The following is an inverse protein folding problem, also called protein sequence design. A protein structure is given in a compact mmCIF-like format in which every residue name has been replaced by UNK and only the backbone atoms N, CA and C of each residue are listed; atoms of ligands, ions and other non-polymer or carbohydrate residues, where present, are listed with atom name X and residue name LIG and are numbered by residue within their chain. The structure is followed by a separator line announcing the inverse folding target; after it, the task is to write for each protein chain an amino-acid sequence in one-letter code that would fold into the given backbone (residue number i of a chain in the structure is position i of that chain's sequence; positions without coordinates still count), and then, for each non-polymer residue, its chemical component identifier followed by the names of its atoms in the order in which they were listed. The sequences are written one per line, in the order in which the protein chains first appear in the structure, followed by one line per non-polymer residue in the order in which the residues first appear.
data_IF_098042011151
#
_entry.id   IF_098042011151
#
_cell.length_a   1.000
_cell.length_b   1.000
_cell.length_c   1.000
_cell.angle_alpha   90.00
_cell.angle_beta   90.00
_cell.angle_gamma   90.00
#
_symmetry.space_group_name_H-M   'P 1'
#
loop_
_entity.id
_entity.type
_entity.pdbx_description
1 polymer ?
#
# COMPACT_ATOMS: atom_id res chain seq x y z
N UNK A 1 7.08 -4.09 16.81
CA UNK A 1 8.57 -4.40 17.20
C UNK A 1 9.04 -5.27 17.80
N UNK A 2 9.74 -6.06 17.86
CA UNK A 2 10.12 -6.61 18.93
C UNK A 2 11.80 -5.45 19.50
N UNK A 3 11.55 -5.56 20.28
CA UNK A 3 12.73 -4.38 21.18
C UNK A 3 13.73 -5.22 21.17
N UNK A 4 14.06 -6.73 21.05
CA UNK A 4 15.36 -7.15 21.45
C UNK A 4 15.98 -7.41 20.13
N UNK A 5 15.23 -7.61 18.81
CA UNK A 5 15.94 -7.75 17.76
C UNK A 5 16.39 -6.15 17.19
N UNK A 6 15.79 -5.07 17.21
CA UNK A 6 16.26 -3.75 16.82
C UNK A 6 17.44 -2.95 17.80
N UNK A 7 18.42 -2.93 16.65
CA UNK A 7 19.97 -1.75 16.81
C UNK A 7 19.74 -0.82 17.51
N UNK A 8 19.35 0.34 18.43
CA UNK A 8 19.00 1.22 18.75
C UNK A 8 20.59 2.26 18.57
N UNK A 9 21.06 1.33 18.59
CA UNK A 9 22.90 2.24 18.65
C UNK A 9 23.18 2.28 17.29
N UNK A 10 22.78 1.15 16.30
CA UNK A 10 23.29 1.76 14.68
C UNK A 10 22.27 2.81 14.33
N UNK A 11 20.89 2.59 14.84
CA UNK A 11 19.74 3.51 14.21
C UNK A 11 20.14 4.63 14.68
N UNK A 12 20.64 5.18 15.81
CA UNK A 12 20.78 6.35 16.70
C UNK A 12 22.28 7.05 15.82
N UNK A 13 23.05 6.10 15.27
CA UNK A 13 24.24 6.72 14.67
C UNK A 13 23.93 7.10 13.39
N UNK A 14 22.75 6.83 12.51
CA UNK A 14 22.69 7.37 11.16
C UNK A 14 21.79 7.98 11.39
N UNK A 15 20.92 8.37 12.21
CA UNK A 15 20.15 9.40 12.86
C UNK A 15 21.01 10.82 13.20
N UNK A 16 22.19 10.29 13.50
CA UNK A 16 22.86 11.85 14.30
C UNK A 16 23.56 12.35 12.46
N UNK A 17 24.16 11.25 11.87
CA UNK A 17 24.62 11.32 10.64
C UNK A 17 23.86 12.26 9.49
N UNK A 18 22.66 11.76 9.76
CA UNK A 18 21.31 12.60 8.53
C UNK A 18 21.32 14.52 9.04
N UNK A 19 21.35 13.93 10.30
CA UNK A 19 21.13 15.29 11.47
C UNK A 19 22.60 16.54 10.96
N UNK A 20 23.40 15.92 10.61
CA UNK A 20 24.41 16.85 10.24
C UNK A 20 24.53 17.79 9.07
N UNK A 21 23.51 17.69 7.82
CA UNK A 21 23.03 18.20 6.73
C UNK A 21 22.12 19.41 7.42
N UNK A 22 22.54 20.42 8.01
CA UNK A 22 21.08 21.51 8.71
C UNK A 22 20.67 22.12 7.75
N UNK A 23 21.20 22.20 6.05
CA UNK A 23 20.50 23.32 5.07
C UNK A 23 19.51 22.55 4.92
N UNK A 24 19.77 20.98 4.72
CA UNK A 24 18.10 20.58 4.42
C UNK A 24 17.24 20.25 5.44
N UNK A 25 17.38 20.31 6.55
CA UNK A 25 16.51 20.62 7.46
C UNK A 25 15.81 21.62 7.40
N UNK A 26 16.35 22.69 6.83
CA UNK A 26 15.49 24.34 7.04
C UNK A 26 14.48 24.43 5.87
N UNK A 27 14.29 23.60 5.67
CA UNK A 27 13.27 23.37 4.62
C UNK A 27 12.36 22.31 4.48
N UNK A 28 11.08 22.57 3.74
CA UNK A 28 9.93 21.87 4.68
C UNK A 28 10.07 20.60 3.46
N UNK A 29 11.21 20.15 2.67
CA UNK A 29 11.32 19.10 1.60
C UNK A 29 10.68 19.13 0.44
N UNK A 30 10.38 17.92 0.35
CA UNK A 30 9.54 17.52 -1.20
C UNK A 30 8.17 16.85 -0.70
N UNK A 31 6.91 17.73 -1.08
CA UNK A 31 5.76 17.20 -0.80
C UNK A 31 5.65 14.82 -0.71
N UNK A 32 6.07 14.88 -2.01
CA UNK A 32 6.37 13.14 -1.57
C UNK A 32 7.60 12.58 -0.77
N UNK A 33 7.99 13.54 0.00
CA UNK A 33 9.16 12.76 1.23
C UNK A 33 10.67 13.04 0.42
N UNK A 34 11.39 13.29 0.91
CA UNK A 34 12.70 13.58 0.13
C UNK A 34 13.44 12.37 -0.78
N UNK A 35 14.34 13.12 -2.06
CA UNK A 35 14.39 12.42 -3.02
C UNK A 35 15.11 10.70 -2.52
N UNK A 36 16.41 10.90 -1.94
CA UNK A 36 17.40 10.09 -1.43
C UNK A 36 16.62 8.82 -0.90
N UNK A 37 15.32 9.47 0.25
CA UNK A 37 14.84 8.35 0.74
C UNK A 37 13.92 7.50 -0.09
N UNK A 38 13.65 8.62 -1.09
CA UNK A 38 12.40 7.64 -2.09
C UNK A 38 13.03 6.91 -3.25
N UNK A 39 14.37 7.05 -3.46
CA UNK A 39 15.12 6.15 -4.51
C UNK A 39 15.73 5.44 -3.43
N UNK A 40 16.31 5.26 -2.37
CA UNK A 40 16.65 3.97 -1.35
C UNK A 40 15.58 3.47 -0.91
N UNK A 41 14.13 3.79 -1.02
CA UNK A 41 12.62 3.08 -1.10
C UNK A 41 12.86 1.94 -2.40
N UNK A 42 12.89 2.63 -3.36
CA UNK A 42 13.12 1.99 -4.99
C UNK A 42 13.88 0.79 -4.93
N UNK A 43 15.16 1.11 -4.68
CA UNK A 43 16.20 0.07 -4.31
C UNK A 43 15.55 -1.04 -3.88
N UNK A 44 15.28 -0.65 -2.61
CA UNK A 44 14.55 -1.95 -1.68
C UNK A 44 13.66 -2.77 -2.44
N UNK A 45 12.97 -1.91 -2.04
CA UNK A 45 11.25 -2.68 -2.82
C UNK A 45 11.86 -3.35 -4.48
N UNK A 46 12.31 -2.85 -4.81
CA UNK A 46 12.71 -4.03 -6.10
C UNK A 46 13.66 -4.93 -5.98
N UNK A 47 14.66 -5.07 -4.87
CA UNK A 47 15.39 -6.05 -4.37
C UNK A 47 14.37 -7.39 -4.07
N UNK A 48 13.80 -6.64 -3.17
CA UNK A 48 13.42 -7.80 -1.81
C UNK A 48 11.39 -8.10 -2.29
N UNK A 49 10.84 -7.52 -3.23
CA UNK A 49 9.78 -7.58 -3.70
C UNK A 49 9.57 -7.49 -4.61
N UNK A 50 10.31 -7.28 -5.90
CA UNK A 50 10.50 -7.19 -7.14
C UNK A 50 9.48 -5.95 -8.04
N UNK A 51 9.19 -5.48 -7.31
CA UNK A 51 8.59 -4.02 -7.76
C UNK A 51 9.51 -2.59 -8.56
N UNK A 52 9.02 -2.95 -9.38
CA UNK A 52 9.27 -2.02 -10.42
C UNK A 52 8.49 -0.86 -10.15
N UNK A 53 9.48 0.13 -10.28
CA UNK A 53 9.09 1.83 -9.98
C UNK A 53 10.24 2.45 -9.55
N UNK A 54 9.85 3.61 -10.44
CA UNK A 54 10.90 5.02 -10.01
C UNK A 54 10.48 6.14 -8.66
N UNK A 55 11.59 6.48 -8.75
CA UNK A 55 11.30 7.32 -7.40
C UNK A 55 10.26 8.63 -7.32
N UNK A 56 10.18 8.86 -8.56
CA UNK A 56 9.07 9.92 -8.82
C UNK A 56 7.49 9.43 -8.39
N UNK A 57 7.69 8.21 -8.16
CA UNK A 57 6.16 7.61 -8.26
C UNK A 57 5.93 6.64 -6.87
N UNK A 58 7.17 7.11 -5.90
CA UNK A 58 7.09 7.07 -4.44
C UNK A 58 6.26 8.09 -3.64
N UNK A 59 5.67 7.54 -3.19
CA UNK A 59 5.31 8.94 -1.57
C UNK A 59 5.41 8.45 -0.31
N UNK A 60 5.82 8.98 0.39
CA UNK A 60 6.00 9.22 1.63
C UNK A 60 5.15 9.37 2.71
N UNK A 61 4.89 8.62 3.29
CA UNK A 61 3.62 8.98 4.39
C UNK A 61 3.57 8.94 6.00
N UNK A 62 3.66 9.12 6.89
CA UNK A 62 3.43 8.49 8.42
C UNK A 62 2.38 7.38 8.75
N UNK A 63 2.52 6.37 7.95
CA UNK A 63 1.58 5.14 8.39
C UNK A 63 0.28 5.13 6.86
N UNK A 64 0.49 4.05 6.75
CA UNK A 64 -0.73 3.41 5.72
C UNK A 64 -2.24 4.61 5.52
N UNK A 65 -2.64 4.78 6.98
CA UNK A 65 -3.93 5.64 7.18
C UNK A 65 -3.69 7.11 6.07
N UNK A 66 -2.79 7.14 6.38
CA UNK A 66 -2.43 8.90 6.01
C UNK A 66 -1.94 8.52 4.42
N UNK A 67 -1.57 7.81 3.97
CA UNK A 67 -1.38 7.19 2.55
C UNK A 67 -2.43 7.11 1.98
N UNK A 68 -3.27 6.21 2.08
CA UNK A 68 -5.11 5.94 1.73
C UNK A 68 -5.29 7.66 1.98
N UNK A 69 -5.46 8.51 2.74
CA UNK A 69 -6.40 9.67 2.59
C UNK A 69 -6.19 10.95 1.45
N UNK A 70 -4.79 10.52 1.16
CA UNK A 70 -3.69 11.08 -0.25
C UNK A 70 -4.54 9.96 -1.23
N UNK A 71 -4.85 9.08 -1.46
CA UNK A 71 -5.14 7.90 -2.67
C UNK A 71 -6.52 8.00 -2.86
N UNK A 72 -7.22 7.92 -1.74
CA UNK A 72 -8.90 8.57 -2.31
C UNK A 72 -8.72 10.21 -2.82
N UNK A 73 -8.02 11.15 -2.66
CA UNK A 73 -8.22 12.29 -3.03
C UNK A 73 -8.19 12.45 -4.42
N UNK A 74 -6.93 11.36 -4.83
CA UNK A 74 -6.74 11.09 -6.28
C UNK A 74 -7.76 10.40 -7.13
N UNK A 75 -8.50 9.44 -6.08
CA UNK A 75 -9.39 8.49 -6.79
C UNK A 75 -11.13 9.20 -7.25
N UNK A 76 -11.45 9.33 -8.53
CA UNK A 76 -12.51 10.04 -9.28
C UNK A 76 -13.57 8.62 -9.36
N UNK A 77 -13.81 8.26 -8.95
CA UNK A 77 -14.98 6.89 -8.79
C UNK A 77 -15.97 7.04 -7.76
N UNK A 78 -17.23 6.50 -7.80
CA UNK A 78 -18.16 6.31 -6.81
C UNK A 78 -18.18 4.54 -6.11
N UNK A 79 -17.65 3.78 -7.37
CA UNK A 79 -17.47 2.55 -6.92
C UNK A 79 -16.99 2.18 -5.68
N UNK A 80 -17.80 1.04 -5.21
CA UNK A 80 -17.42 0.38 -3.57
C UNK A 80 -16.12 0.39 -4.05
N UNK A 81 -15.24 0.01 -2.84
CA UNK A 81 -13.58 -0.71 -2.51
C UNK A 81 -14.36 -1.91 -2.02
N UNK A 82 -13.67 -2.84 -2.38
CA UNK A 82 -13.55 -4.23 -2.23
C UNK A 82 -12.54 -4.70 -1.36
N UNK A 83 -12.48 -5.09 0.14
CA UNK A 83 -11.56 -5.57 1.28
C UNK A 83 -11.68 -6.88 0.68
N UNK A 84 -10.27 -7.83 0.30
CA UNK A 84 -9.66 -8.79 0.29
C UNK A 84 -8.61 -9.77 1.24
N UNK A 85 -8.55 -10.64 1.51
CA UNK A 85 -7.56 -11.45 2.60
C UNK A 85 -8.25 -11.03 3.94
N UNK A 86 -7.58 -10.44 4.85
CA UNK A 86 -7.43 -9.93 6.46
C UNK A 86 -8.01 -8.67 6.78
N UNK A 87 -8.97 -8.83 7.05
CA UNK A 87 -10.09 -7.21 7.45
C UNK A 87 -9.04 -6.15 8.15
N UNK A 88 -9.02 -5.54 7.07
CA UNK A 88 -8.11 -4.16 7.52
C UNK A 88 -9.45 -2.96 7.45
N UNK A 89 -10.12 -3.22 9.14
CA UNK A 89 -10.87 -2.33 9.46
C UNK A 89 -10.53 -1.02 9.49
N UNK A 90 -9.45 -0.43 9.71
CA UNK A 90 -9.23 0.90 9.81
C UNK A 90 -8.96 1.35 7.93
N UNK A 91 -8.34 0.50 7.60
CA UNK A 91 -8.50 0.98 6.22
C UNK A 91 -9.64 1.56 5.34
N UNK A 92 -10.91 1.00 5.63
CA UNK A 92 -11.88 0.66 5.26
C UNK A 92 -12.62 1.61 6.16
N UNK A 93 -12.55 2.43 6.93
CA UNK A 93 -12.80 3.32 8.11
C UNK A 93 -12.33 4.92 7.00
N UNK A 94 -11.40 5.14 6.50
CA UNK A 94 -10.59 5.93 5.44
C UNK A 94 -11.21 6.18 4.46
N UNK A 95 -11.30 4.86 3.82
CA UNK A 95 -12.26 4.97 2.38
C UNK A 95 -13.81 5.27 2.80
N UNK A 96 -14.41 5.11 3.68
CA UNK A 96 -15.81 5.34 4.48
C UNK A 96 -16.00 7.25 4.52
N UNK A 97 -15.10 7.24 5.21
CA UNK A 97 -14.68 8.71 5.99
C UNK A 97 -14.87 9.72 4.88
N UNK A 98 -14.51 9.42 3.18
CA UNK A 98 -13.97 9.71 2.61
C UNK A 98 -15.05 9.56 1.23
N UNK A 99 -16.60 9.08 1.85
CA UNK A 99 -17.80 8.41 1.05
C UNK A 99 -17.97 7.37 0.26
N UNK A 100 -16.60 6.63 0.33
CA UNK A 100 -16.50 5.15 -0.44
C UNK A 100 -17.91 4.43 0.13
N UNK A 101 -18.31 3.45 -0.48
CA UNK A 101 -18.80 2.08 0.06
C UNK A 101 -17.67 1.43 0.15
N UNK A 102 -17.69 0.32 1.30
CA UNK A 102 -16.49 -0.46 1.18
C UNK A 102 -17.44 -1.94 1.56
N UNK A 103 -16.98 -2.68 0.87
CA UNK A 103 -17.44 -4.41 0.95
C UNK A 103 -16.35 -5.20 1.10
N UNK A 104 -16.31 -6.22 1.96
CA UNK A 104 -15.56 -6.95 3.00
C UNK A 104 -16.27 -8.64 2.28
N UNK A 105 -14.96 -8.61 1.39
CA UNK A 105 -15.21 -10.30 0.68
C UNK A 105 -14.34 -10.91 1.02
N UNK A 106 -13.60 -11.17 2.16
CA UNK A 106 -12.86 -12.02 2.73
C UNK A 106 -11.72 -12.44 1.89
N UNK A 107 -11.58 -13.89 1.72
CA UNK A 107 -10.15 -14.91 0.62
C UNK A 107 -10.85 -14.55 -0.65
N UNK A 108 -10.21 -14.46 -1.61
CA UNK A 108 -10.28 -14.31 -3.00
C UNK A 108 -10.07 -16.33 -3.43
N UNK A 109 -10.45 -16.66 -4.40
CA UNK A 109 -10.49 -17.59 -5.34
C UNK A 109 -10.43 -17.06 -6.56
N UNK A 110 -10.26 -18.24 -7.48
CA UNK A 110 -9.63 -18.21 -8.67
C UNK A 110 -10.79 -17.54 -9.41
N UNK A 111 -11.97 -17.79 -8.81
CA UNK A 111 -13.43 -17.16 -9.52
C UNK A 111 -13.63 -16.32 -9.01
N UNK A 112 -14.00 -15.35 -9.88
CA UNK A 112 -14.22 -13.94 -9.64
C UNK A 112 -15.54 -13.46 -9.78
N UNK A 113 -16.62 -14.66 -9.92
CA UNK A 113 -18.05 -14.25 -10.74
C UNK A 113 -19.06 -13.72 -9.98
N UNK A 114 -18.62 -13.56 -8.67
CA UNK A 114 -19.23 -12.12 -7.54
C UNK A 114 -18.46 -10.96 -8.03
N UNK A 115 -17.67 -10.67 -8.75
CA UNK A 115 -16.75 -9.11 -9.20
C UNK A 115 -17.75 -8.91 -10.43
N UNK A 116 -18.29 -9.54 -10.82
CA UNK A 116 -19.48 -9.42 -12.36
C UNK A 116 -20.57 -8.60 -11.52
N UNK A 117 -21.28 -8.93 -10.59
CA UNK A 117 -22.12 -8.01 -10.09
C UNK A 117 -21.87 -6.92 -9.37
N UNK A 118 -20.73 -6.79 -8.92
CA UNK A 118 -20.17 -5.51 -7.66
C UNK A 118 -19.05 -4.51 -8.82
N UNK A 119 -19.13 -5.01 -9.72
CA UNK A 119 -17.75 -4.28 -10.51
C UNK A 119 -17.17 -3.19 -9.98
N UNK A 120 -16.57 -3.55 -9.11
CA UNK A 120 -15.50 -2.28 -7.84
C UNK A 120 -14.53 -2.25 -9.20
N UNK A 121 -14.07 -1.03 -8.87
CA UNK A 121 -13.06 -0.18 -9.66
C UNK A 121 -11.74 0.63 -8.58
N UNK A 122 -12.11 -0.91 -7.80
CA UNK A 122 -11.06 0.00 -6.20
C UNK A 122 -11.03 -2.02 -5.47
N UNK A 123 -9.80 -2.32 -5.54
CA UNK A 123 -9.82 -3.97 -4.93
C UNK A 123 -8.46 -3.38 -3.89
N UNK A 124 -9.05 -3.30 -2.67
CA UNK A 124 -7.75 -3.71 -1.64
C UNK A 124 -7.17 -4.94 -1.31
N UNK A 125 -6.19 -5.65 -0.98
CA UNK A 125 -6.25 -6.69 -0.80
C UNK A 125 -4.46 -6.95 -0.14
N UNK A 126 -4.41 -8.04 0.31
CA UNK A 126 -3.18 -8.53 0.82
C UNK A 126 -2.05 -9.78 0.73
N UNK A 127 -2.05 -9.98 -0.64
CA UNK A 127 -2.16 -11.18 -1.26
C UNK A 127 -0.58 -11.77 -0.28
N UNK A 128 0.65 -11.53 0.62
CA UNK A 128 1.22 -12.28 0.87
C UNK A 128 0.80 -12.59 2.51
N UNK A 129 0.03 -12.60 2.96
CA UNK A 129 -0.97 -12.61 3.79
C UNK A 129 -2.62 -12.31 3.77
N UNK A 130 -2.91 -13.84 3.70
CA UNK A 130 -4.39 -13.41 3.17
C UNK A 130 -5.27 -13.86 4.81
N UNK A 131 -4.81 -14.60 5.42
CA UNK A 131 -5.63 -14.88 6.81
C UNK A 131 -4.79 -14.58 7.82
N UNK A 132 -5.01 -14.23 9.01
CA UNK A 132 -4.48 -14.44 10.29
C UNK A 132 -3.73 -15.16 10.79
N UNK A 133 -3.66 -16.09 10.01
CA UNK A 133 -2.63 -17.34 10.29
C UNK A 133 -1.65 -16.79 9.20
N UNK A 134 -1.14 -16.27 8.45
CA UNK A 134 -0.71 -16.50 7.47
C UNK A 134 -0.60 -17.04 6.05
N UNK A 135 -1.68 -17.16 5.38
CA UNK A 135 -1.82 -18.15 4.45
C UNK A 135 -1.51 -17.12 2.84
N UNK A 136 -0.77 -17.56 1.79
CA UNK A 136 -0.99 -16.49 1.23
C UNK A 136 -1.84 -16.84 -0.26
N UNK A 137 -1.94 -15.76 -1.25
CA UNK A 137 -2.62 -16.17 -1.97
C UNK A 137 -2.06 -16.82 -3.35
N UNK A 138 -2.67 -17.56 -3.73
CA UNK A 138 -2.12 -18.45 -4.81
C UNK A 138 -1.79 -17.81 -6.28
N UNK A 139 -0.69 -18.02 -6.80
CA UNK A 139 -0.65 -17.55 -8.64
C UNK A 139 -1.60 -17.44 -9.30
N UNK A 140 -2.58 -18.52 -9.62
CA UNK A 140 -3.55 -18.38 -9.96
C UNK A 140 -4.16 -17.19 -9.97
N UNK A 141 -4.51 -17.04 -8.88
CA UNK A 141 -5.45 -15.85 -7.83
C UNK A 141 -5.55 -14.99 -8.06
N UNK A 142 -4.19 -14.41 -8.09
CA UNK A 142 -3.46 -12.72 -8.45
C UNK A 142 -3.62 -12.84 -9.85
N UNK A 143 -2.95 -13.93 -10.93
CA UNK A 143 -3.21 -13.75 -12.18
C UNK A 143 -4.78 -13.16 -12.49
N UNK A 144 -5.87 -14.32 -11.84
CA UNK A 144 -6.94 -13.78 -12.63
C UNK A 144 -7.49 -12.44 -12.03
N UNK A 145 -7.06 -12.02 -10.54
CA UNK A 145 -7.17 -10.72 -10.08
C UNK A 145 -6.65 -9.29 -11.01
N UNK A 146 -5.74 -9.80 -11.61
CA UNK A 146 -4.64 -9.03 -12.45
C UNK A 146 -4.97 -8.90 -13.52
N UNK A 147 -5.95 -10.10 -14.55
CA UNK A 147 -6.73 -10.17 -15.77
C UNK A 147 -7.96 -9.81 -15.55
N UNK A 148 -8.75 -9.39 -13.95
CA UNK A 148 -9.90 -8.42 -13.92
C UNK A 148 -9.88 -7.59 -13.72
N UNK A 149 -8.64 -6.92 -13.29
CA UNK A 149 -8.39 -5.66 -13.07
C UNK A 149 -8.05 -4.60 -14.52
N UNK A 150 -7.48 -5.64 -15.30
CA UNK A 150 -6.87 -4.68 -16.57
C UNK A 150 -7.82 -4.51 -17.75
N UNK A 151 -8.94 -5.52 -17.74
CA UNK A 151 -10.19 -5.65 -18.47
C UNK A 151 -11.61 -4.58 -17.96
N UNK A 152 -11.44 -4.59 -16.98
CA UNK A 152 -12.35 -3.40 -16.01
C UNK A 152 -11.61 -2.16 -15.59
N UNK A 153 -10.37 -2.08 -16.27
CA UNK A 153 -10.20 -0.76 -15.72
C UNK A 153 -9.68 -0.47 -14.09
N UNK A 154 -9.99 -1.60 -13.20
CA UNK A 154 -9.81 -1.84 -11.97
C UNK A 154 -8.45 -1.09 -11.17
N UNK A 155 -8.61 -0.47 -9.94
CA UNK A 155 -7.42 -0.49 -9.62
C UNK A 155 -7.24 -1.71 -8.48
N UNK A 156 -5.83 -2.43 -8.42
CA UNK A 156 -5.49 -2.89 -7.08
C UNK A 156 -4.84 -2.16 -6.25
#
# INVERSE_FOLDING_TARGET
MDSKSFDFDLWSRYIKSALRNKERLLHYGDTKGEYDLRLAITHYVSEHRGVICEPEQIVVGAGVQSLLNILCSLIKTSSPVVFTGVDFVKGRVVFRDRGFKTIFYGNLTNDLSDFEKISPKIIYTSPSHTTPWGDVMPIKTRLSLLSYAKSHGCLI
#
